data_IF_843800922545
#
_entry.id   IF_843800922545
#
_cell.length_a   1.000
_cell.length_b   1.000
_cell.length_c   1.000
_cell.angle_alpha   90.00
_cell.angle_beta   90.00
_cell.angle_gamma   90.00
#
_symmetry.space_group_name_H-M   'P 1'
#
loop_
_entity.id
_entity.type
_entity.pdbx_description
1 polymer ?
#
# COMPACT_ATOMS: atom_id res chain seq x y z
N UNK A 1 -24.35 -3.26 16.47
CA UNK A 1 -24.22 -4.77 15.89
C UNK A 1 -22.69 -5.15 16.27
N UNK A 2 -22.77 -6.94 16.39
CA UNK A 2 -21.30 -6.93 16.67
C UNK A 2 -20.77 -7.47 15.83
N UNK A 3 -19.34 -6.48 15.80
CA UNK A 3 -18.32 -6.72 14.75
C UNK A 3 -18.24 -8.30 14.16
N UNK A 4 -18.43 -8.08 13.12
CA UNK A 4 -18.06 -9.37 12.10
C UNK A 4 -16.45 -9.70 12.63
N UNK A 5 -16.26 -9.92 13.81
CA UNK A 5 -14.83 -10.36 14.15
C UNK A 5 -14.43 -12.09 13.05
N UNK A 6 -15.44 -12.51 12.66
CA UNK A 6 -15.24 -13.56 11.98
C UNK A 6 -14.14 -13.50 10.55
N UNK A 7 -14.50 -12.31 9.72
CA UNK A 7 -13.48 -12.03 8.64
C UNK A 7 -11.90 -11.61 8.65
N UNK A 8 -11.54 -11.36 10.03
CA UNK A 8 -10.40 -10.31 10.53
C UNK A 8 -9.13 -11.39 11.00
N UNK A 9 -8.29 -11.75 10.17
CA UNK A 9 -7.17 -13.23 10.41
C UNK A 9 -6.56 -12.57 11.83
N UNK A 10 -6.34 -11.86 12.02
CA UNK A 10 -5.78 -11.30 13.61
C UNK A 10 -6.58 -11.48 14.99
N UNK A 11 -8.33 -11.61 13.93
CA UNK A 11 -9.19 -12.14 14.95
C UNK A 11 -8.77 -13.00 16.33
N UNK A 12 -8.35 -14.33 15.45
CA UNK A 12 -8.09 -15.53 16.60
C UNK A 12 -6.85 -15.23 17.46
N UNK A 13 -5.64 -14.44 16.87
CA UNK A 13 -4.40 -14.08 17.37
C UNK A 13 -4.75 -13.23 18.27
N UNK A 14 -5.24 -12.20 18.30
CA UNK A 14 -6.10 -11.30 19.10
C UNK A 14 -6.46 -12.10 20.47
N UNK A 15 -7.49 -12.80 20.14
CA UNK A 15 -8.38 -13.33 21.38
C UNK A 15 -7.24 -14.13 21.82
N UNK A 16 -6.36 -15.00 21.39
CA UNK A 16 -5.66 -15.88 21.97
C UNK A 16 -4.48 -14.71 22.90
N UNK A 17 -4.18 -13.79 22.58
CA UNK A 17 -3.12 -12.77 23.32
C UNK A 17 -4.24 -12.05 24.58
N UNK A 18 -5.01 -11.92 24.38
CA UNK A 18 -5.97 -11.18 25.29
C UNK A 18 -6.28 -12.21 26.28
N UNK A 19 -6.66 -13.66 26.08
CA UNK A 19 -7.31 -14.65 26.69
C UNK A 19 -5.65 -14.95 28.16
N UNK A 20 -4.88 -14.23 27.99
CA UNK A 20 -3.37 -14.50 28.39
C UNK A 20 -2.65 -13.50 29.47
N UNK A 21 -3.88 -12.16 29.56
CA UNK A 21 -3.75 -11.58 30.30
C UNK A 21 -4.73 -10.41 31.27
N UNK A 22 -4.68 -10.63 32.35
CA UNK A 22 -5.34 -9.13 32.79
C UNK A 22 -5.13 -8.27 32.50
N UNK A 23 -5.63 -7.59 31.60
CA UNK A 23 -5.53 -6.30 30.93
C UNK A 23 -5.07 -5.64 29.20
N UNK A 24 -4.86 -7.02 28.70
CA UNK A 24 -4.73 -7.00 27.41
C UNK A 24 -5.51 -6.09 26.49
N UNK A 25 -6.78 -6.29 26.57
CA UNK A 25 -7.73 -5.51 26.30
C UNK A 25 -8.15 -4.48 26.06
N UNK A 26 -7.55 -3.34 27.17
CA UNK A 26 -7.31 -2.18 26.94
C UNK A 26 -6.24 -1.62 26.44
N UNK A 27 -5.06 -2.22 26.31
CA UNK A 27 -4.01 -1.74 25.60
C UNK A 27 -3.80 -2.02 24.18
N UNK A 28 -4.88 -2.97 23.63
CA UNK A 28 -4.96 -3.05 22.22
C UNK A 28 -5.87 -2.09 21.56
N UNK A 29 -6.41 -1.05 22.69
CA UNK A 29 -7.54 -0.45 21.90
C UNK A 29 -6.74 1.58 21.76
N UNK A 30 -7.31 1.93 21.06
CA UNK A 30 -6.94 3.56 20.62
C UNK A 30 -5.63 3.63 20.95
N UNK A 31 -5.20 4.77 21.52
CA UNK A 31 -3.79 5.13 21.40
C UNK A 31 -2.59 3.93 22.10
N UNK A 32 -2.96 3.46 22.67
CA UNK A 32 -2.22 2.21 23.52
C UNK A 32 -1.23 1.41 22.59
N UNK A 33 -1.86 0.71 21.52
CA UNK A 33 -1.16 -0.09 20.03
C UNK A 33 -0.42 0.89 19.02
N UNK A 34 -0.60 2.23 19.20
CA UNK A 34 0.48 3.07 18.46
C UNK A 34 2.27 2.89 19.35
N UNK A 35 1.24 3.45 20.62
CA UNK A 35 2.56 3.22 21.42
C UNK A 35 3.12 1.78 21.75
N UNK A 36 2.69 0.82 21.81
CA UNK A 36 3.43 -0.70 21.57
C UNK A 36 4.27 -1.10 20.19
N UNK A 37 3.63 -0.52 18.83
CA UNK A 37 4.34 -0.41 18.11
C UNK A 37 5.29 0.12 17.70
N UNK A 38 5.27 1.29 18.51
CA UNK A 38 6.72 2.41 18.78
C UNK A 38 8.22 1.66 19.34
N UNK A 39 7.56 0.91 20.34
CA UNK A 39 8.61 0.40 20.69
C UNK A 39 8.79 -0.97 20.85
N UNK A 40 8.25 -2.01 19.53
CA UNK A 40 8.98 -2.70 19.08
C UNK A 40 10.54 -2.68 18.86
N UNK A 41 11.21 -1.68 18.77
CA UNK A 41 12.68 -1.55 19.12
C UNK A 41 12.50 -0.37 20.34
N UNK A 42 13.66 -1.16 21.34
CA UNK A 42 13.61 -0.27 22.41
C UNK A 42 13.84 1.22 22.32
N UNK A 43 12.82 2.00 22.97
CA UNK A 43 12.87 3.45 22.56
C UNK A 43 13.02 4.37 23.88
N UNK A 44 13.31 5.89 23.37
CA UNK A 44 13.10 6.80 24.85
C UNK A 44 11.86 7.33 24.47
N UNK A 45 11.00 7.86 25.44
CA UNK A 45 9.43 8.84 25.28
C UNK A 45 9.44 9.12 24.65
N UNK A 46 10.27 10.21 23.75
CA UNK A 46 10.56 11.38 23.47
C UNK A 46 10.06 10.67 21.59
N UNK A 47 11.31 9.67 21.61
CA UNK A 47 11.21 8.83 20.21
C UNK A 47 9.34 8.20 19.80
N UNK A 48 9.38 7.41 20.95
CA UNK A 48 7.71 6.75 21.06
C UNK A 48 6.74 8.43 20.86
N UNK A 49 6.73 9.09 21.50
CA UNK A 49 5.96 10.36 21.02
C UNK A 49 5.61 11.11 19.40
N UNK A 50 7.53 10.81 19.18
CA UNK A 50 7.39 11.13 17.75
C UNK A 50 6.51 10.26 16.95
N UNK A 51 6.67 8.85 16.92
CA UNK A 51 6.79 7.71 15.96
C UNK A 51 4.97 7.82 16.39
N UNK A 52 4.39 7.93 17.53
CA UNK A 52 2.78 7.37 17.90
C UNK A 52 1.78 8.84 17.37
N UNK A 53 2.79 10.06 17.07
CA UNK A 53 2.11 11.44 17.21
C UNK A 53 1.10 11.78 17.95
N UNK A 54 2.14 11.50 19.36
CA UNK A 54 1.50 12.11 20.87
C UNK A 54 2.11 12.79 21.20
N UNK A 55 1.43 13.35 22.24
CA UNK A 55 2.32 14.06 23.46
C UNK A 55 2.71 12.88 24.50
N UNK A 56 4.27 13.19 24.51
CA UNK A 56 5.20 13.10 25.91
C UNK A 56 4.27 12.57 27.19
N UNK A 57 3.62 13.35 27.02
CA UNK A 57 2.48 13.11 28.53
C UNK A 57 1.30 11.99 28.60
N UNK A 58 1.10 11.93 27.30
CA UNK A 58 0.13 10.59 26.88
C UNK A 58 0.45 9.76 26.86
N UNK A 59 2.07 9.44 26.37
CA UNK A 59 2.92 8.39 26.21
C UNK A 59 2.98 8.18 27.56
N UNK A 60 3.57 8.59 28.94
CA UNK A 60 3.81 8.18 30.00
C UNK A 60 3.03 7.64 30.41
N UNK A 61 1.76 7.98 30.07
CA UNK A 61 0.58 8.20 30.84
C UNK A 61 0.52 6.19 30.11
N UNK A 62 0.31 6.01 29.07
CA UNK A 62 0.01 4.87 28.55
C UNK A 62 0.90 3.93 29.02
N UNK A 63 2.50 4.26 29.00
CA UNK A 63 3.77 3.36 29.37
C UNK A 63 3.58 2.72 30.69
N UNK A 64 3.65 3.89 31.82
CA UNK A 64 3.24 3.18 33.52
C UNK A 64 1.85 2.65 33.98
N UNK A 65 1.06 2.30 32.48
CA UNK A 65 0.00 1.56 33.14
C UNK A 65 0.52 0.17 32.60
N UNK A 66 1.14 0.45 31.89
CA UNK A 66 1.97 -1.14 30.80
C UNK A 66 3.14 -1.68 31.97
N UNK A 67 3.92 -0.61 32.54
CA UNK A 67 4.50 -1.42 33.35
C UNK A 67 3.72 -2.21 34.73
N UNK A 68 2.61 -1.52 35.17
CA UNK A 68 2.18 -1.99 35.99
C UNK A 68 1.55 -3.34 35.95
N UNK A 69 0.99 -3.59 34.39
CA UNK A 69 0.92 -4.68 33.74
C UNK A 69 1.89 -5.46 33.37
N UNK A 70 2.63 -5.42 33.80
CA UNK A 70 4.22 -6.06 33.40
C UNK A 70 4.17 -6.38 31.90
N UNK A 71 3.58 -5.98 30.96
CA UNK A 71 3.60 -5.78 29.53
C UNK A 71 4.39 -5.28 29.04
N UNK A 72 5.14 -3.85 29.52
CA UNK A 72 6.28 -2.94 29.38
C UNK A 72 7.13 -3.33 30.19
N UNK A 73 8.61 -3.49 29.75
CA UNK A 73 10.19 -2.92 31.05
C UNK A 73 10.57 -1.77 30.21
N UNK A 74 11.11 -1.23 31.26
CA UNK A 74 11.84 0.21 31.29
C UNK A 74 13.40 -0.79 31.55
N UNK A 75 14.27 0.18 30.94
CA UNK A 75 15.66 -0.51 30.91
C UNK A 75 16.93 0.80 30.52
N UNK A 76 17.24 1.71 31.02
CA UNK A 76 17.99 2.78 30.89
C UNK A 76 17.35 3.37 30.05
N UNK A 77 15.95 4.20 30.83
CA UNK A 77 15.53 5.48 30.03
C UNK A 77 14.48 4.65 28.95
N UNK A 78 15.39 3.47 28.00
CA UNK A 78 14.30 2.74 27.00
C UNK A 78 12.96 1.99 27.88
N UNK A 79 12.41 2.11 27.04
CA UNK A 79 10.99 0.95 27.14
C UNK A 79 10.79 -0.18 25.74
N UNK A 80 10.62 -0.99 26.33
CA UNK A 80 10.30 -2.58 25.46
C UNK A 80 9.36 -3.28 25.95
N UNK A 81 8.87 -4.12 24.81
CA UNK A 81 7.88 -5.26 25.37
C UNK A 81 8.67 -6.34 26.18
N UNK A 82 7.80 -6.33 27.24
CA UNK A 82 8.67 -7.20 28.13
C UNK A 82 8.17 -8.94 27.50
N UNK A 83 9.11 -9.26 26.84
CA UNK A 83 8.84 -10.61 25.69
C UNK A 83 8.71 -11.65 27.12
N UNK A 84 9.47 -12.16 28.81
CA UNK A 84 9.29 -12.76 29.25
C UNK A 84 7.90 -13.32 29.61
N UNK A 85 7.33 -11.90 30.00
CA UNK A 85 5.66 -12.19 30.47
C UNK A 85 4.65 -11.67 29.20
N UNK A 86 5.01 -11.27 27.99
CA UNK A 86 4.14 -11.75 26.74
C UNK A 86 4.88 -12.42 25.82
N UNK A 87 5.23 -13.54 25.76
CA UNK A 87 6.49 -13.64 24.56
C UNK A 87 5.20 -13.53 23.07
N UNK A 88 4.00 -13.69 22.94
CA UNK A 88 3.01 -14.11 22.03
C UNK A 88 3.24 -12.73 21.10
N UNK A 89 2.99 -11.27 21.88
CA UNK A 89 2.90 -10.20 21.87
C UNK A 89 3.52 -9.38 20.50
N UNK A 90 5.00 -9.79 20.65
CA UNK A 90 5.76 -9.14 19.77
C UNK A 90 5.66 -9.69 18.72
N UNK A 91 5.22 -11.06 18.87
CA UNK A 91 5.34 -11.59 17.21
C UNK A 91 3.88 -10.89 16.24
N UNK A 92 2.96 -10.57 17.25
CA UNK A 92 1.88 -10.78 16.67
C UNK A 92 2.23 -8.96 16.25
N UNK A 93 2.50 -8.18 16.67
CA UNK A 93 2.50 -6.41 16.43
C UNK A 93 3.64 -7.05 15.19
N UNK A 94 4.40 -7.78 14.61
CA UNK A 94 4.96 -7.37 14.00
C UNK A 94 4.31 -7.94 12.76
N UNK A 95 3.39 -9.00 13.14
CA UNK A 95 2.70 -9.57 11.81
C UNK A 95 1.57 -8.44 11.76
N UNK A 96 1.14 -7.70 12.80
CA UNK A 96 0.10 -6.61 12.16
C UNK A 96 0.40 -5.13 11.33
N UNK A 97 1.83 -4.88 11.83
CA UNK A 97 2.71 -3.86 11.21
C UNK A 97 2.68 -4.23 9.72
N UNK A 98 3.07 -5.43 9.32
CA UNK A 98 3.73 -6.10 8.35
C UNK A 98 1.79 -6.43 7.44
N UNK A 99 0.85 -6.59 8.15
CA UNK A 99 -0.41 -6.66 7.72
C UNK A 99 -0.97 -4.68 7.61
N UNK A 100 -0.85 -3.85 8.16
CA UNK A 100 -0.99 -2.88 7.92
C UNK A 100 -0.39 -2.37 7.31
N UNK A 101 0.86 -2.42 6.25
CA UNK A 101 1.61 -2.08 5.24
C UNK A 101 0.82 -2.88 3.82
N UNK A 102 0.23 -3.96 3.98
CA UNK A 102 -0.51 -4.15 3.04
C UNK A 102 -1.77 -3.99 2.65
N UNK A 103 -2.57 -3.59 3.67
CA UNK A 103 -3.96 -3.71 4.30
C UNK A 103 -4.22 -1.92 4.78
N UNK A 104 -4.90 -2.10 3.42
CA UNK A 104 -6.32 -0.03 3.94
C UNK A 104 -7.34 -0.52 4.33
N UNK A 105 -8.19 0.28 4.90
CA UNK A 105 -9.71 0.02 5.55
C UNK A 105 -10.44 0.43 4.58
N UNK A 106 -10.04 1.30 3.29
CA UNK A 106 -10.69 1.92 2.48
C UNK A 106 -11.26 0.54 1.51
N UNK A 107 -9.73 -0.30 1.06
CA UNK A 107 -10.00 -1.36 0.13
C UNK A 107 -10.66 -2.35 0.93
N UNK A 108 -11.28 -3.41 -0.33
CA UNK A 108 -11.59 -4.89 0.19
C UNK A 108 -10.22 -5.70 0.54
N UNK A 109 -10.09 -6.76 1.28
CA UNK A 109 -9.71 -7.82 1.37
C UNK A 109 -8.83 -8.33 0.80
N UNK A 110 -9.45 -8.51 -0.66
CA UNK A 110 -9.12 -9.09 -2.18
C UNK A 110 -8.20 -8.63 -2.86
N UNK A 111 -8.21 -7.26 -2.48
CA UNK A 111 -7.31 -5.98 -3.30
C UNK A 111 -5.93 -6.16 -2.81
N UNK A 112 -5.33 -5.56 -3.37
CA UNK A 112 -3.66 -6.01 -3.61
C UNK A 112 -3.18 -4.28 -3.48
N UNK A 113 -2.51 -3.47 -2.29
CA UNK A 113 -2.28 -1.90 -2.47
C UNK A 113 -0.90 -1.93 -3.46
N UNK A 114 -0.86 -1.41 -4.96
CA UNK A 114 0.21 -0.95 -5.89
C UNK A 114 1.03 0.05 -5.04
N UNK A 115 1.13 0.99 -4.91
CA UNK A 115 1.04 2.34 -4.47
C UNK A 115 0.40 3.00 -3.30
N UNK A 116 1.02 4.26 -2.59
CA UNK A 116 0.39 4.68 -2.00
C UNK A 116 0.65 6.53 -2.50
N UNK A 117 0.29 7.74 -2.53
CA UNK A 117 0.12 8.64 -3.24
C UNK A 117 -0.40 9.57 -2.34
N UNK A 118 0.53 10.33 -1.31
CA UNK A 118 -0.47 11.31 -0.88
C UNK A 118 -1.21 10.49 0.73
N UNK A 119 -2.37 11.09 0.39
CA UNK A 119 -3.83 10.35 1.25
C UNK A 119 -4.25 9.31 0.25
N UNK A 120 -3.68 9.12 -0.97
CA UNK A 120 -4.32 8.14 -2.29
C UNK A 120 -3.57 6.64 -2.06
N UNK A 121 -4.05 5.94 -2.27
CA UNK A 121 -3.63 4.76 -3.30
C UNK A 121 -4.49 4.23 -4.34
N UNK A 122 -3.66 3.88 -5.10
CA UNK A 122 -3.67 2.69 -6.28
C UNK A 122 -3.43 1.48 -5.70
N UNK A 123 -4.40 0.49 -6.00
CA UNK A 123 -4.44 -0.77 -5.92
C UNK A 123 -5.05 -1.82 -7.03
N UNK A 124 -4.63 -3.15 -6.70
CA UNK A 124 -5.39 -3.83 -8.26
C UNK A 124 -6.44 -4.69 -7.50
N UNK A 125 -7.25 -4.75 -8.27
CA UNK A 125 -8.53 -6.25 -8.03
C UNK A 125 -9.07 -6.70 -8.96
N UNK A 126 -9.36 -7.79 -8.66
CA UNK A 126 -10.54 -8.93 -10.07
C UNK A 126 -12.21 -8.07 -10.39
N UNK A 127 -12.22 -7.59 -8.87
CA UNK A 127 -13.88 -7.32 -9.11
C UNK A 127 -13.53 -5.38 -9.31
N UNK A 128 -14.77 -5.06 -9.61
CA UNK A 128 -14.66 -3.54 -9.83
C UNK A 128 -15.89 -3.26 -8.44
N UNK A 129 -14.81 -2.63 -7.67
CA UNK A 129 -15.64 -2.12 -6.11
C UNK A 129 -16.10 -1.18 -5.94
N UNK A 130 -16.81 -0.31 -7.38
CA UNK A 130 -17.00 1.23 -7.66
C UNK A 130 -16.11 1.80 -7.02
N UNK A 131 -14.66 2.07 -7.36
CA UNK A 131 -13.44 2.56 -7.40
C UNK A 131 -13.10 3.24 -8.68
N UNK A 132 -12.62 4.33 -8.58
CA UNK A 132 -12.43 4.70 -10.16
C UNK A 132 -11.30 4.22 -11.10
N UNK A 133 -11.44 3.52 -12.16
CA UNK A 133 -10.37 2.63 -12.38
C UNK A 133 -8.91 3.78 -13.37
N UNK A 134 -8.18 3.59 -12.79
CA UNK A 134 -6.90 4.35 -13.34
C UNK A 134 -5.81 3.32 -14.02
N UNK A 135 -4.69 3.91 -14.83
CA UNK A 135 -4.11 3.39 -15.14
C UNK A 135 -4.15 2.73 -16.28
N UNK A 136 -3.97 1.65 -16.69
CA UNK A 136 -3.93 0.47 -18.05
C UNK A 136 -5.52 0.46 -17.58
N UNK A 137 -5.89 0.04 -16.47
CA UNK A 137 -7.72 0.19 -16.79
C UNK A 137 -8.52 0.95 -17.34
N UNK A 138 -8.13 2.55 -17.01
CA UNK A 138 -8.98 3.32 -17.71
C UNK A 138 -8.51 3.82 -18.69
N UNK A 139 -7.25 2.82 -19.74
CA UNK A 139 -6.92 3.45 -21.25
C UNK A 139 -8.47 2.84 -21.88
N UNK A 140 -9.11 1.95 -21.87
CA UNK A 140 -10.45 1.76 -22.84
C UNK A 140 -10.39 3.07 -23.57
N UNK A 141 -11.33 3.68 -22.46
CA UNK A 141 -12.12 4.56 -22.41
C UNK A 141 -11.00 6.20 -23.20
N UNK A 142 -10.40 5.96 -23.35
CA UNK A 142 -9.28 6.64 -24.21
C UNK A 142 -8.48 6.03 -25.27
N UNK A 143 -9.52 4.66 -25.91
CA UNK A 143 -9.34 4.40 -27.30
C UNK A 143 -7.96 3.48 -27.61
N UNK A 144 -7.71 3.40 -26.62
CA UNK A 144 -6.89 1.48 -26.11
C UNK A 144 -7.36 0.94 -25.90
N UNK A 145 -7.74 -0.61 -27.02
CA UNK A 145 -8.36 -1.70 -26.60
C UNK A 145 -7.37 -2.74 -26.45
N UNK A 146 -7.78 -3.89 -25.79
CA UNK A 146 -6.78 -4.97 -26.05
C UNK A 146 -6.42 -5.02 -24.98
N UNK A 147 -6.43 -4.24 -24.01
CA UNK A 147 -5.73 -4.18 -23.03
C UNK A 147 -6.44 -5.32 -21.82
N UNK A 148 -6.76 -6.78 -21.76
CA UNK A 148 -7.66 -7.37 -21.21
C UNK A 148 -6.47 -7.90 -20.17
N UNK A 149 -6.22 -6.91 -18.57
CA UNK A 149 -5.99 -7.96 -17.97
C UNK A 149 -6.40 -8.92 -16.75
N UNK A 150 -6.54 -9.72 -16.22
CA UNK A 150 -6.47 -10.75 -15.45
C UNK A 150 -7.35 -9.81 -13.80
N UNK A 151 -6.72 -8.74 -13.78
CA UNK A 151 -6.72 -8.04 -13.00
C UNK A 151 -7.54 -6.03 -13.11
N UNK A 152 -7.76 -5.35 -12.82
CA UNK A 152 -8.43 -4.07 -12.86
C UNK A 152 -7.38 -3.47 -11.52
N UNK A 153 -7.20 -2.02 -12.39
CA UNK A 153 -6.32 -1.06 -11.68
C UNK A 153 -7.38 0.16 -10.96
N UNK A 154 -7.69 0.56 -9.69
CA UNK A 154 -8.00 1.64 -9.22
C UNK A 154 -7.97 2.08 -7.96
N UNK A 155 -8.17 3.32 -8.29
CA UNK A 155 -7.87 4.16 -7.16
C UNK A 155 -8.69 4.86 -6.11
N UNK A 156 -8.23 5.28 -5.11
CA UNK A 156 -9.35 6.26 -3.90
C UNK A 156 -8.98 7.25 -4.19
N UNK A 157 -8.75 7.83 -5.05
CA UNK A 157 -8.74 9.47 -5.40
C UNK A 157 -10.36 9.88 -5.66
N UNK A 158 -10.80 10.79 -5.45
CA UNK A 158 -12.23 11.45 -5.03
C UNK A 158 -11.98 11.96 -6.90
N UNK A 159 -13.41 12.52 -7.32
CA UNK A 159 -13.38 13.32 -8.74
C UNK A 159 -12.98 12.55 -9.93
N UNK A 160 -13.02 12.96 -11.22
CA UNK A 160 -13.11 13.28 -12.36
C UNK A 160 -11.27 12.93 -12.48
N UNK A 161 -10.87 11.44 -12.87
CA UNK A 161 -9.31 11.91 -13.52
C UNK A 161 -8.96 12.40 -14.39
N UNK A 162 -7.89 13.11 -14.66
CA UNK A 162 -7.39 13.78 -15.84
C UNK A 162 -6.36 12.85 -16.70
N UNK A 163 -6.18 12.14 -17.89
CA UNK A 163 -5.75 11.75 -18.17
C UNK A 163 -4.17 11.43 -18.01
N UNK A 164 -3.38 13.09 -17.76
CA UNK A 164 -2.27 12.95 -16.87
C UNK A 164 -2.00 12.01 -16.04
N UNK A 165 -2.77 12.06 -15.25
CA UNK A 165 -2.90 11.39 -14.03
C UNK A 165 -3.08 10.45 -13.96
N UNK A 166 -4.06 9.84 -15.00
CA UNK A 166 -4.41 8.23 -15.65
C UNK A 166 -3.11 7.38 -15.83
N UNK A 167 -2.58 8.23 -16.62
CA UNK A 167 -0.75 8.04 -17.37
C UNK A 167 0.18 7.97 -16.73
N UNK A 168 0.12 8.66 -15.83
CA UNK A 168 1.52 9.04 -14.16
C UNK A 168 1.13 7.33 -13.55
N UNK A 169 0.18 7.15 -13.14
CA UNK A 169 -0.71 6.23 -12.98
C UNK A 169 -0.05 4.76 -13.08
N UNK A 170 -0.34 4.79 -14.68
CA UNK A 170 0.28 3.77 -15.68
C UNK A 170 1.83 3.17 -15.65
N UNK A 171 2.57 4.02 -15.80
CA UNK A 171 3.87 4.46 -15.76
C UNK A 171 4.17 3.72 -14.63
N UNK A 172 3.50 4.40 -13.22
CA UNK A 172 4.10 3.63 -11.85
C UNK A 172 3.84 2.33 -11.67
N UNK A 173 2.54 1.77 -12.25
CA UNK A 173 1.78 0.51 -11.62
C UNK A 173 2.78 -0.27 -12.99
N UNK A 174 3.18 -0.20 -13.63
CA UNK A 174 4.32 -0.72 -14.72
C UNK A 174 5.72 -0.89 -14.48
N UNK A 175 6.53 0.07 -13.33
CA UNK A 175 7.50 -0.13 -12.72
C UNK A 175 7.32 -1.07 -11.50
N UNK A 176 6.39 -0.59 -10.81
CA UNK A 176 5.97 -1.44 -9.28
C UNK A 176 6.00 -2.95 -10.10
N UNK A 177 4.96 -3.70 -10.92
CA UNK A 177 4.64 -4.72 -11.43
C UNK A 177 5.90 -5.22 -11.89
N UNK A 178 6.59 -4.39 -12.43
CA UNK A 178 7.62 -4.71 -13.40
C UNK A 178 6.88 -6.23 -14.83
N UNK A 179 5.96 -5.79 -15.17
CA UNK A 179 4.97 -6.13 -16.23
C UNK A 179 5.09 -5.86 -17.27
N UNK A 180 5.65 -6.68 -18.64
CA UNK A 180 6.02 -6.17 -19.92
C UNK A 180 4.40 -6.09 -20.54
N UNK A 181 3.48 -6.73 -20.48
CA UNK A 181 1.90 -6.09 -20.83
C UNK A 181 2.00 -4.44 -20.73
N UNK A 182 1.84 -4.36 -19.20
CA UNK A 182 1.75 -2.89 -18.87
C UNK A 182 2.60 -2.07 -19.61
N UNK A 183 4.27 -2.37 -19.72
CA UNK A 183 4.16 -1.17 -20.28
C UNK A 183 4.65 -1.00 -21.79
N UNK A 184 4.23 -2.51 -22.65
CA UNK A 184 3.32 -2.20 -23.57
C UNK A 184 1.81 -1.60 -23.75
N UNK A 185 1.11 -1.30 -22.62
CA UNK A 185 0.29 -0.41 -22.61
C UNK A 185 0.26 0.94 -22.92
N UNK A 186 1.78 0.77 -21.99
CA UNK A 186 1.73 2.48 -21.83
C UNK A 186 2.30 3.17 -23.15
N UNK A 187 3.14 2.33 -23.96
CA UNK A 187 3.93 2.63 -24.87
C UNK A 187 2.71 3.17 -26.29
N UNK A 188 1.27 1.91 -25.93
CA UNK A 188 0.43 2.12 -26.59
C UNK A 188 -0.33 3.91 -26.56
N UNK A 189 -0.57 3.99 -25.30
CA UNK A 189 -1.65 5.03 -24.62
C UNK A 189 -0.38 6.42 -25.05
N UNK A 190 0.73 6.48 -24.74
CA UNK A 190 1.57 7.44 -24.74
C UNK A 190 1.32 7.57 -26.67
N UNK A 191 1.43 6.95 -27.77
CA UNK A 191 1.65 6.84 -29.25
C UNK A 191 0.38 8.03 -29.44
N UNK A 192 -0.83 7.19 -28.88
CA UNK A 192 -2.23 7.50 -29.45
C UNK A 192 -2.01 9.14 -28.82
N UNK A 193 -1.83 9.30 -28.01
CA UNK A 193 -1.82 10.66 -26.98
C UNK A 193 -1.02 11.68 -26.76
N UNK A 194 0.07 11.22 -27.40
CA UNK A 194 1.65 12.49 -27.34
C UNK A 194 1.71 13.90 -27.37
N UNK A 195 0.14 14.09 -28.16
CA UNK A 195 0.13 15.72 -28.53
C UNK A 195 -0.61 16.48 -27.19
N UNK A 196 -0.68 15.74 -26.15
CA UNK A 196 -1.39 16.16 -24.92
C UNK A 196 -1.37 15.51 -23.70
N UNK A 197 -0.08 14.78 -23.68
CA UNK A 197 0.47 14.07 -22.71
C UNK A 197 1.99 15.21 -22.54
N UNK A 198 2.00 15.38 -20.83
CA UNK A 198 3.12 15.37 -20.53
C UNK A 198 3.76 13.98 -19.91
N UNK A 199 4.52 13.33 -20.57
CA UNK A 199 5.08 12.16 -19.81
C UNK A 199 6.20 12.00 -18.85
N UNK A 200 6.36 11.29 -17.61
CA UNK A 200 7.35 11.60 -16.90
C UNK A 200 8.74 11.17 -17.48
N UNK A 201 9.83 11.98 -17.02
CA UNK A 201 11.18 12.34 -17.77
C UNK A 201 11.62 10.69 -17.37
N UNK A 202 11.45 9.72 -17.03
CA UNK A 202 11.55 8.13 -16.76
C UNK A 202 11.24 7.42 -17.75
N UNK A 203 10.00 7.90 -18.17
CA UNK A 203 9.11 7.16 -19.22
C UNK A 203 9.55 7.43 -20.72
N UNK A 204 9.84 8.81 -20.72
CA UNK A 204 10.12 9.56 -21.67
C UNK A 204 11.52 9.11 -22.35
N UNK A 205 12.81 8.47 -21.36
CA UNK A 205 14.23 8.14 -21.54
C UNK A 205 13.81 6.76 -22.29
N UNK A 206 13.33 6.14 -21.28
CA UNK A 206 12.81 4.94 -22.07
C UNK A 206 12.47 4.44 -23.58
N UNK A 207 11.18 5.65 -23.63
CA UNK A 207 10.73 5.50 -24.87
C UNK A 207 11.70 5.86 -25.89
N UNK A 208 12.57 7.04 -26.14
CA UNK A 208 13.28 7.17 -26.96
C UNK A 208 14.06 6.21 -27.58
N UNK A 209 14.95 5.60 -26.23
CA UNK A 209 15.77 4.14 -26.66
C UNK A 209 15.03 3.23 -27.50
N UNK A 210 13.97 2.94 -27.06
CA UNK A 210 12.69 1.66 -27.74
C UNK A 210 12.92 2.05 -28.89
N UNK A 211 12.50 3.10 -29.19
CA UNK A 211 12.52 3.68 -30.45
C UNK A 211 13.69 3.94 -31.60
N UNK A 212 14.65 3.70 -30.96
CA UNK A 212 15.82 4.72 -31.39
C UNK A 212 16.50 2.12 -31.92
N UNK A 213 15.81 1.30 -31.37
CA UNK A 213 15.96 0.01 -31.20
C UNK A 213 16.95 -0.67 -30.49
N UNK A 214 17.12 0.42 -29.53
CA UNK A 214 18.32 -0.37 -28.20
C UNK A 214 16.69 -1.48 -26.95
N UNK A 215 17.72 -2.62 -27.13
CA UNK A 215 16.68 -3.38 -26.25
C UNK A 215 17.07 -2.87 -24.88
N UNK A 216 15.79 -3.02 -24.18
CA UNK A 216 15.49 -2.67 -22.49
C UNK A 216 15.02 -4.09 -22.08
N UNK A 217 15.65 -4.42 -21.08
CA UNK A 217 15.01 -5.57 -20.39
C UNK A 217 13.44 -5.22 -19.78
N UNK A 218 12.63 -6.42 -19.99
CA UNK A 218 11.39 -6.42 -19.65
C UNK A 218 10.22 -5.13 -20.27
N UNK A 219 11.16 -4.63 -21.03
CA UNK A 219 10.42 -3.58 -22.16
C UNK A 219 9.90 -3.60 -23.10
N UNK A 220 8.74 -3.77 -24.06
CA UNK A 220 8.32 -3.74 -25.39
C UNK A 220 9.37 -3.44 -26.46
N UNK A 221 9.77 -3.87 -27.45
CA UNK A 221 10.72 -3.78 -28.76
C UNK A 221 9.61 -2.66 -29.52
N UNK A 222 10.61 -1.76 -30.32
CA UNK A 222 9.76 -0.79 -31.23
C UNK A 222 8.66 -1.71 -32.10
N UNK A 223 9.31 -3.11 -32.60
CA UNK A 223 8.96 -4.37 -33.43
C UNK A 223 7.45 -4.53 -32.53
N UNK A 224 7.51 -4.94 -31.70
CA UNK A 224 6.61 -5.11 -30.40
C UNK A 224 5.48 -4.30 -30.14
N UNK A 225 5.77 -3.26 -30.94
CA UNK A 225 4.81 -1.98 -30.49
C UNK A 225 4.16 -1.33 -31.90
N UNK A 226 4.83 -1.54 -32.80
CA UNK A 226 4.45 -1.78 -34.03
C UNK A 226 3.20 -2.61 -34.56
N UNK A 227 3.82 -3.61 -34.15
CA UNK A 227 2.67 -5.19 -34.72
C UNK A 227 1.53 -4.90 -33.36
N UNK A 228 1.06 -3.94 -32.79
CA UNK A 228 0.00 -4.06 -31.93
C UNK A 228 -0.85 -2.76 -32.08
N UNK A 229 0.04 -2.05 -33.08
CA UNK A 229 -0.79 -0.46 -33.18
C UNK A 229 -1.91 -0.31 -33.90
N UNK A 230 -2.59 -1.64 -34.01
CA UNK A 230 -3.88 -2.10 -34.28
C UNK A 230 -5.40 -1.78 -33.13
N UNK A 231 -4.05 -1.89 -32.23
CA UNK A 231 -4.65 -1.65 -30.65
C UNK A 231 -5.24 -0.10 -30.45
N UNK A 232 -4.48 0.95 -30.87
CA UNK A 232 -5.05 2.18 -31.09
C UNK A 232 -5.56 2.68 -32.03
N UNK A 233 -5.87 2.13 -33.37
CA UNK A 233 -6.41 2.17 -34.69
C UNK A 233 -8.11 2.40 -34.33
N UNK A 234 -8.35 3.67 -33.95
CA UNK A 234 -10.16 4.06 -34.25
C UNK A 234 -10.47 5.32 -34.11
#
# INVERSE_FOLDING_TARGET
DPIEISRCPFAKRLLSIMSEGLGMARFLSGAGLDVLIAILRPSSIRDIARTAGLSESHVRKVLNLEIEGNIVRRINDLYSINDGECPKLRPFLNSYVDYMEVFDPRITNDSEVVFRDGSDLVFSSKDNQGYSPTGPSAFERYGVRGLSGTRGFYTTREGELTMEMIFDDAVRISEVENDWRLRMANELFFIKHKDCLNPPAGFMEKHERIMAGEHIDNWPSRQDIEDRMWMVKG
#
